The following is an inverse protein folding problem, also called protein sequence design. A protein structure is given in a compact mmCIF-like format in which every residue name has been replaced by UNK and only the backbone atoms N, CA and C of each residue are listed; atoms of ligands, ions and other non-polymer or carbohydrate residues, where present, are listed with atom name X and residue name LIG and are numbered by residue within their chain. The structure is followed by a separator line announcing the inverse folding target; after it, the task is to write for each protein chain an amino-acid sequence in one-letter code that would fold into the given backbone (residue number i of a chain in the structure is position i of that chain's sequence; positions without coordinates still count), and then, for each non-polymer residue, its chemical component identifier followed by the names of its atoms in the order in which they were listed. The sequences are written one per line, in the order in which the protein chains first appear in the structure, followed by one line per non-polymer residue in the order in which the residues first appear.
data_IF_922347865916
#
_entry.id   IF_922347865916
#
_cell.length_a   1.000
_cell.length_b   1.000
_cell.length_c   1.000
_cell.angle_alpha   90.00
_cell.angle_beta   90.00
_cell.angle_gamma   90.00
#
_symmetry.space_group_name_H-M   'P 1'
#
loop_
_entity.id
_entity.type
_entity.pdbx_description
1 polymer ?
#
# COMPACT_ATOMS: atom_id res chain seq x y z
N UNK A 1 -8.15 2.99 -4.05
CA UNK A 1 -7.73 3.66 -2.31
C UNK A 1 -6.02 3.61 -2.42
N UNK A 2 -5.09 4.57 -2.26
CA UNK A 2 -3.72 4.64 -2.20
C UNK A 2 -2.82 5.09 -1.04
N UNK A 3 -2.61 3.92 0.04
CA UNK A 3 -2.26 4.39 1.69
C UNK A 3 -0.55 4.56 1.26
N UNK A 4 0.29 5.23 1.82
CA UNK A 4 1.48 5.93 1.91
C UNK A 4 1.48 6.10 0.53
N UNK A 5 0.45 7.00 -0.29
CA UNK A 5 0.84 7.19 -1.54
C UNK A 5 1.59 7.84 -2.38
N UNK A 6 2.77 8.88 -1.00
CA UNK A 6 3.92 9.45 -1.65
C UNK A 6 3.28 10.69 -2.63
N UNK A 7 4.07 10.50 -3.59
CA UNK A 7 3.53 11.45 -4.72
C UNK A 7 2.71 10.77 -5.92
N UNK A 8 2.04 9.79 -5.74
CA UNK A 8 1.10 8.90 -6.37
C UNK A 8 1.72 7.93 -7.77
N UNK A 9 2.98 7.30 -7.33
CA UNK A 9 3.72 6.83 -8.26
C UNK A 9 2.95 5.21 -8.44
N UNK A 10 2.40 4.67 -7.28
CA UNK A 10 1.48 3.48 -7.97
C UNK A 10 0.05 3.39 -8.36
N UNK A 11 -0.53 4.54 -7.61
CA UNK A 11 -1.37 5.07 -8.14
C UNK A 11 -1.41 5.25 -9.49
N UNK A 12 -0.53 5.81 -9.90
CA UNK A 12 -0.39 6.58 -11.66
C UNK A 12 -0.32 4.88 -12.26
N UNK A 13 0.12 4.19 -12.08
CA UNK A 13 0.44 2.73 -12.87
C UNK A 13 -0.81 2.01 -12.91
N UNK A 14 -2.23 2.45 -11.72
CA UNK A 14 -3.37 1.80 -11.58
C UNK A 14 -3.97 2.90 -12.69
N UNK A 15 -4.09 4.08 -12.76
CA UNK A 15 -4.31 5.28 -13.59
C UNK A 15 -4.42 4.87 -14.80
N UNK A 16 -3.25 4.11 -15.58
CA UNK A 16 -2.85 4.49 -16.88
C UNK A 16 -3.23 2.48 -17.44
N UNK A 17 -3.56 1.80 -15.87
CA UNK A 17 -4.26 0.27 -16.40
C UNK A 17 -6.13 0.73 -16.42
N UNK A 18 -6.50 2.01 -16.45
CA UNK A 18 -7.84 2.05 -16.27
C UNK A 18 -8.11 2.38 -15.37
N UNK A 19 -7.67 1.91 -13.76
CA UNK A 19 -8.35 2.14 -12.50
C UNK A 19 -8.62 3.74 -12.40
N UNK A 20 -9.61 4.50 -11.75
CA UNK A 20 -9.89 5.67 -11.15
C UNK A 20 -9.42 5.23 -9.90
N UNK A 21 -8.71 6.75 -8.61
CA UNK A 21 -8.56 7.13 -7.71
C UNK A 21 -9.93 7.20 -6.92
N UNK A 22 -9.29 6.69 -5.59
CA UNK A 22 -10.66 7.66 -4.92
C UNK A 22 -10.27 8.35 -4.22
N UNK A 23 -9.29 7.74 -2.98
CA UNK A 23 -8.58 8.54 -2.14
C UNK A 23 -7.63 7.83 -1.45
N UNK A 24 -6.25 8.80 -1.31
CA UNK A 24 -4.58 8.62 -1.11
C UNK A 24 -4.75 9.45 0.19
N UNK A 25 -3.51 8.41 1.14
CA UNK A 25 -2.97 9.39 2.14
C UNK A 25 -1.78 9.17 2.50
N UNK A 26 -0.92 10.11 2.49
CA UNK A 26 0.37 10.09 3.02
C UNK A 26 0.78 11.47 4.58
N UNK A 27 1.56 11.11 5.22
CA UNK A 27 2.42 11.88 6.02
C UNK A 27 2.86 13.44 5.64
N UNK A 28 3.25 12.54 4.58
CA UNK A 28 4.16 13.80 3.66
C UNK A 28 3.45 15.17 3.12
N UNK A 29 3.75 16.14 3.73
CA UNK A 29 2.60 16.93 3.04
C UNK A 29 3.17 17.81 1.30
N UNK A 30 4.53 17.90 1.00
CA UNK A 30 4.71 17.77 0.28
C UNK A 30 4.78 16.80 -0.66
N UNK A 31 4.65 15.79 -0.59
CA UNK A 31 3.93 14.26 -1.28
C UNK A 31 2.84 14.60 -1.64
N UNK A 32 1.67 14.74 -0.90
CA UNK A 32 0.15 14.84 -0.92
C UNK A 32 -0.08 16.27 -2.29
N UNK A 33 0.83 17.50 -1.76
CA UNK A 33 0.55 18.50 -2.55
C UNK A 33 1.09 18.21 -4.15
N UNK A 34 1.39 17.01 -4.38
CA UNK A 34 2.25 16.77 -5.41
C UNK A 34 1.23 15.67 -6.12
N UNK A 35 0.91 14.98 -4.98
CA UNK A 35 0.00 13.80 -5.65
C UNK A 35 -1.36 14.90 -5.63
N UNK A 36 -1.72 15.54 -5.38
CA UNK A 36 -3.04 16.71 -6.24
C UNK A 36 -2.87 17.00 -7.10
N UNK A 37 -1.80 17.24 -7.90
CA UNK A 37 -1.62 18.03 -8.77
C UNK A 37 -1.35 17.50 -9.94
N UNK A 38 -0.85 15.73 -9.36
CA UNK A 38 -0.91 15.15 -10.99
C UNK A 38 -2.08 13.86 -10.77
N UNK A 39 -2.47 13.06 -10.06
CA UNK A 39 -3.06 11.99 -9.49
C UNK A 39 -4.24 11.81 -9.34
N UNK A 40 -5.21 12.88 -8.97
CA UNK A 40 -6.74 13.04 -9.06
C UNK A 40 -7.75 12.48 -7.53
N UNK A 41 -8.69 12.38 -7.30
CA UNK A 41 -9.10 11.78 -6.73
C UNK A 41 -8.74 12.76 -4.94
N UNK A 42 -9.80 12.57 -4.30
CA UNK A 42 -9.27 12.91 -2.59
C UNK A 42 -7.88 12.24 -2.42
N UNK A 43 -7.08 13.52 -1.46
CA UNK A 43 -5.75 13.25 -1.03
C UNK A 43 -5.43 13.96 0.16
N UNK A 44 -5.46 13.11 1.68
CA UNK A 44 -5.68 13.57 2.58
C UNK A 44 -4.01 13.52 3.05
N UNK A 45 -3.63 14.13 3.76
CA UNK A 45 -2.41 14.67 4.71
C UNK A 45 -2.82 14.42 6.24
N UNK A 46 -1.51 13.14 6.46
CA UNK A 46 -1.77 13.24 7.71
C UNK A 46 -2.01 11.56 8.34
N UNK A 47 -1.30 11.18 9.85
CA UNK A 47 -0.70 10.05 10.27
C UNK A 47 -2.24 9.48 10.03
N UNK A 48 -1.95 7.77 8.99
CA UNK A 48 -3.24 6.85 9.21
C UNK A 48 -3.50 6.32 10.58
N UNK A 49 -2.79 6.44 11.39
CA UNK A 49 -3.19 6.44 12.91
C UNK A 49 -3.86 6.72 13.17
N UNK A 50 -4.18 8.20 12.89
CA UNK A 50 -5.61 9.21 13.89
C UNK A 50 -6.54 8.67 12.94
N UNK A 51 -7.49 8.69 14.09
CA UNK A 51 -8.77 8.49 14.26
C UNK A 51 -9.49 8.89 13.21
N UNK A 52 -9.94 10.01 12.86
CA UNK A 52 -10.44 11.32 12.20
C UNK A 52 -9.68 10.87 10.46
N UNK A 53 -8.55 10.35 10.58
CA UNK A 53 -8.35 10.43 8.87
C UNK A 53 -8.61 8.90 8.59
N UNK A 54 -8.47 7.86 9.49
CA UNK A 54 -8.66 6.32 9.42
C UNK A 54 -10.37 6.10 9.00
N UNK A 55 -11.22 6.96 9.92
CA UNK A 55 -12.81 6.89 9.46
C UNK A 55 -13.19 7.56 8.68
N UNK A 56 -12.17 8.51 7.94
CA UNK A 56 -12.03 9.38 6.68
C UNK A 56 -12.27 8.46 5.77
N UNK A 57 -11.25 7.70 5.53
CA UNK A 57 -10.69 6.77 4.51
C UNK A 57 -11.69 5.65 4.02
N UNK A 58 -12.01 5.23 5.43
CA UNK A 58 -13.17 3.53 5.50
C UNK A 58 -14.05 4.38 4.71
N UNK A 59 -15.11 5.46 5.49
CA UNK A 59 -16.26 5.75 4.60
C UNK A 59 -16.21 6.07 3.86
N UNK A 60 -15.09 7.10 3.11
CA UNK A 60 -15.08 7.44 1.61
C UNK A 60 -15.32 6.21 0.56
N UNK A 61 -14.31 5.03 1.23
CA UNK A 61 -14.12 3.55 0.40
C UNK A 61 -15.54 2.60 0.46
N UNK A 62 -16.04 3.05 1.67
CA UNK A 62 -17.85 1.81 1.55
C UNK A 62 -18.53 2.57 1.06
N UNK A 63 -18.83 4.39 1.00
CA UNK A 63 -19.19 4.47 -0.08
C UNK A 63 -19.06 4.69 -1.71
N UNK A 64 -17.78 4.68 -1.67
CA UNK A 64 -17.69 4.35 -3.07
C UNK A 64 -18.23 3.34 -3.96
N UNK A 65 -17.91 1.53 -2.80
CA UNK A 65 -18.29 0.88 -3.41
C UNK A 65 -19.77 0.54 -3.30
N UNK A 66 -20.71 1.24 -2.51
CA UNK A 66 -22.04 1.11 -2.37
C UNK A 66 -23.03 2.02 -4.12
N UNK A 67 -21.65 3.47 -4.30
CA UNK A 67 -22.06 3.55 -5.69
C UNK A 67 -21.87 2.93 -6.70
N UNK A 68 -20.90 2.39 -6.55
CA UNK A 68 -20.13 0.93 -7.75
C UNK A 68 -20.02 0.40 -7.24
N UNK A 69 -21.39 -1.22 -6.64
CA UNK A 69 -21.11 -2.23 -7.01
C UNK A 69 -20.88 -3.34 -7.37
N UNK A 70 -20.73 -2.81 -8.45
CA UNK A 70 -20.36 -3.64 -9.70
C UNK A 70 -18.78 -3.42 -10.88
N UNK A 71 -18.11 -2.80 -9.33
CA UNK A 71 -16.52 -2.16 -9.89
C UNK A 71 -15.95 -3.12 -8.99
N UNK A 72 -14.88 -3.38 -9.24
CA UNK A 72 -14.16 -3.97 -8.31
C UNK A 72 -13.08 -2.59 -7.78
N UNK A 73 -13.06 -2.96 -6.00
CA UNK A 73 -12.27 -1.92 -5.10
C UNK A 73 -10.94 -2.64 -4.75
N UNK A 74 -9.83 -1.72 -4.88
CA UNK A 74 -8.43 -1.72 -4.27
C UNK A 74 -7.70 -0.68 -3.45
N UNK A 75 -7.17 -1.96 -2.65
CA UNK A 75 -6.41 -0.78 -1.42
C UNK A 75 -4.94 -1.10 -2.03
N UNK A 76 -4.58 -0.32 -2.61
CA UNK A 76 -2.57 -0.45 -2.98
C UNK A 76 -2.20 0.78 -1.35
N UNK A 77 -1.09 -0.14 -1.23
CA UNK A 77 -0.29 0.64 -0.26
C UNK A 77 1.57 -0.09 -0.56
N UNK A 78 2.33 1.10 -0.18
CA UNK A 78 3.49 0.96 0.60
C UNK A 78 4.14 1.57 1.55
N UNK A 79 3.69 0.79 2.65
CA UNK A 79 3.86 1.13 4.22
C UNK A 79 5.42 1.34 4.58
N UNK A 80 6.27 2.01 4.97
CA UNK A 80 7.59 2.35 5.04
C UNK A 80 7.63 1.23 5.76
N UNK A 81 9.07 0.60 5.80
CA UNK A 81 9.72 -0.30 6.70
C UNK A 81 11.58 0.53 7.09
N UNK A 82 11.21 1.62 7.18
CA UNK A 82 12.73 2.28 7.46
C UNK A 82 13.60 1.71 8.75
N UNK A 83 12.94 1.02 9.76
CA UNK A 83 14.02 0.57 10.78
C UNK A 83 15.49 -0.66 10.53
N UNK A 84 14.42 -0.83 9.39
CA UNK A 84 15.44 -2.13 9.06
C UNK A 84 16.52 -1.66 7.72
N UNK A 85 16.04 -0.49 7.16
CA UNK A 85 17.12 -0.24 5.89
C UNK A 85 18.71 -0.41 6.11
N UNK A 86 19.12 -1.30 5.03
CA UNK A 86 20.97 -1.50 5.36
C UNK A 86 21.56 0.51 5.09
N UNK A 87 20.32 1.53 4.97
CA UNK A 87 21.18 2.36 5.08
C UNK A 87 21.41 2.88 6.41
N UNK A 88 20.63 2.81 7.57
CA UNK A 88 20.36 2.93 8.67
C UNK A 88 20.60 2.38 9.70
N UNK A 89 21.99 3.25 10.40
CA UNK A 89 22.89 2.55 11.10
C UNK A 89 22.62 2.61 12.76
N UNK A 90 21.26 2.81 13.00
CA UNK A 90 20.32 2.65 14.35
C UNK A 90 19.14 1.70 13.72
N UNK A 91 19.62 0.36 13.87
CA UNK A 91 19.09 -0.72 13.87
C UNK A 91 17.95 -1.18 15.34
N UNK A 92 16.76 -0.53 15.48
CA UNK A 92 15.63 -0.93 16.64
C UNK A 92 14.60 -1.44 16.19
N UNK A 93 14.05 -2.73 16.35
CA UNK A 93 12.49 -3.11 16.56
C UNK A 93 11.84 -2.34 16.80
N UNK A 94 12.16 -1.43 17.64
CA UNK A 94 11.18 -0.38 18.58
C UNK A 94 10.55 0.45 17.56
N UNK A 95 11.17 0.98 16.33
CA UNK A 95 10.99 2.00 15.72
C UNK A 95 9.12 1.83 15.23
N UNK A 96 8.78 2.46 15.70
CA UNK A 96 7.01 1.95 15.44
C UNK A 96 6.35 2.54 13.88
N UNK A 97 7.49 2.60 12.89
CA UNK A 97 7.05 3.09 11.67
C UNK A 97 7.77 1.28 11.14
N UNK A 98 8.15 0.74 11.89
CA UNK A 98 7.93 -0.56 11.20
C UNK A 98 6.41 -1.81 11.56
N UNK A 99 5.69 -0.96 12.32
CA UNK A 99 4.15 -1.45 12.32
C UNK A 99 3.50 -1.19 11.59
N UNK A 100 3.77 0.14 10.50
CA UNK A 100 2.53 0.52 9.69
C UNK A 100 1.60 -0.56 8.48
N UNK A 101 2.74 -1.35 8.49
CA UNK A 101 2.07 -2.60 7.96
C UNK A 101 0.57 -3.14 8.25
N UNK A 102 0.41 -3.09 10.03
CA UNK A 102 -0.96 -3.32 10.76
C UNK A 102 -1.83 -2.35 10.78
N UNK A 103 -1.16 -1.09 10.48
CA UNK A 103 -2.25 0.23 9.76
C UNK A 103 -2.67 0.14 8.58
N UNK A 104 -2.12 -0.62 7.67
CA UNK A 104 -2.74 -1.15 6.21
C UNK A 104 -3.56 -2.04 6.09
N UNK A 105 -2.87 -3.29 6.73
CA UNK A 105 -4.01 -4.41 7.04
C UNK A 105 -5.39 -4.08 7.63
N UNK A 106 -4.97 -3.40 9.14
CA UNK A 106 -6.53 -2.66 9.38
C UNK A 106 -7.54 -2.13 8.78
N UNK A 107 -7.01 -1.57 7.39
CA UNK A 107 -7.57 -0.70 6.75
C UNK A 107 -8.37 -1.80 5.72
N UNK A 108 -7.70 -2.47 5.41
CA UNK A 108 -8.28 -3.59 4.44
C UNK A 108 -9.07 -4.40 5.07
N UNK A 109 -8.72 -4.65 6.09
CA UNK A 109 -9.88 -5.78 6.91
C UNK A 109 -10.92 -4.88 7.23
N UNK A 110 -11.60 -3.69 7.55
CA UNK A 110 -12.31 -2.32 7.83
C UNK A 110 -12.94 -2.73 6.12
N UNK A 111 -12.54 -2.01 5.44
CA UNK A 111 -13.44 -1.91 3.98
C UNK A 111 -13.45 -3.51 3.20
N UNK A 112 -12.84 -3.77 3.68
CA UNK A 112 -12.98 -5.43 2.56
C UNK A 112 -12.77 -5.82 1.00
N UNK A 113 -12.13 -5.32 0.46
CA UNK A 113 -11.76 -4.77 -0.85
C UNK A 113 -11.82 -5.75 -1.62
N UNK A 114 -12.21 -6.02 -3.14
CA UNK A 114 -12.03 -7.09 -3.94
C UNK A 114 -10.54 -7.63 -3.85
N UNK A 115 -9.78 -6.82 -3.16
CA UNK A 115 -8.64 -7.16 -3.46
C UNK A 115 -7.59 -5.70 -3.27
N UNK A 116 -6.21 -6.22 -2.53
CA UNK A 116 -5.53 -5.65 -1.94
C UNK A 116 -3.62 -5.62 -3.04
N UNK A 117 -3.19 -4.45 -2.94
CA UNK A 117 -1.31 -4.32 -3.20
C UNK A 117 -0.91 -3.72 -2.49
N UNK A 118 -0.15 -4.69 -1.49
CA UNK A 118 1.46 -4.19 -0.72
C UNK A 118 2.76 -4.24 -0.75
N UNK A 119 3.15 -3.22 -1.34
CA UNK A 119 4.49 -3.06 -2.14
C UNK A 119 5.64 -2.90 -0.82
N UNK A 120 6.74 -3.25 -0.87
CA UNK A 120 7.76 -3.09 -0.44
C UNK A 120 9.28 -2.98 -0.89
N UNK A 121 10.05 -2.85 -0.38
CA UNK A 121 11.83 -2.71 -0.70
C UNK A 121 12.09 -4.99 -0.25
N UNK A 122 12.75 -5.08 -1.54
CA UNK A 122 13.07 -6.25 -1.72
C UNK A 122 14.39 -6.78 -0.29
N UNK A 123 14.47 -5.69 0.41
CA UNK A 123 15.00 -6.33 1.80
C UNK A 123 14.02 -6.68 2.90
N UNK A 124 13.08 -6.49 2.78
CA UNK A 124 12.02 -7.38 3.85
C UNK A 124 11.96 -8.20 3.79
N UNK A 125 12.34 -9.13 2.69
CA UNK A 125 12.09 -10.56 3.06
C UNK A 125 13.21 -11.36 3.87
N UNK A 126 14.37 -10.61 3.68
CA UNK A 126 15.63 -11.48 4.75
C UNK A 126 15.70 -10.41 6.29
N UNK A 127 14.66 -9.56 6.62
CA UNK A 127 14.88 -8.93 8.03
C UNK A 127 14.12 -10.38 8.72
N UNK A 128 15.22 -9.80 9.72
CA UNK A 128 15.10 -10.76 11.16
C UNK A 128 15.38 -11.70 10.64
N UNK A 129 16.02 -12.34 9.62
CA UNK A 129 16.30 -14.50 8.87
C UNK A 129 14.63 -14.35 8.39
N UNK A 130 14.10 -13.51 7.72
CA UNK A 130 12.60 -13.80 7.23
C UNK A 130 11.50 -13.64 8.32
N UNK A 131 11.60 -13.94 9.37
CA UNK A 131 10.91 -13.52 10.34
C UNK A 131 9.48 -12.05 10.13
N UNK A 132 10.25 -11.27 10.14
CA UNK A 132 9.30 -10.18 9.75
C UNK A 132 9.13 -10.12 8.48
N UNK A 133 9.03 -11.07 7.45
CA UNK A 133 7.97 -10.64 5.94
C UNK A 133 7.26 -12.06 6.75
N UNK A 134 7.55 -12.73 7.58
CA UNK A 134 6.06 -13.96 7.97
C UNK A 134 5.50 -13.24 8.69
N UNK A 135 5.49 -12.27 9.74
CA UNK A 135 4.74 -11.54 10.25
C UNK A 135 3.47 -10.81 9.43
N UNK A 136 4.17 -10.20 8.24
CA UNK A 136 3.47 -9.36 7.35
C UNK A 136 2.14 -9.80 6.80
N UNK A 137 3.03 -11.80 6.11
CA UNK A 137 2.08 -12.10 5.79
C UNK A 137 1.25 -12.88 6.34
N UNK A 138 1.43 -13.08 7.42
CA UNK A 138 0.37 -13.46 8.47
C UNK A 138 -0.78 -12.81 8.74
N UNK A 139 -0.38 -11.34 8.85
CA UNK A 139 -1.33 -10.14 9.08
C UNK A 139 -2.58 -9.99 7.84
N UNK A 140 -1.66 -10.17 6.24
CA UNK A 140 -2.18 -9.76 5.06
C UNK A 140 -3.29 -11.47 5.01
N UNK A 141 -3.16 -12.41 5.73
CA UNK A 141 -3.79 -13.76 5.09
C UNK A 141 -5.11 -13.70 5.79
N UNK A 142 -5.03 -12.84 7.11
CA UNK A 142 -6.10 -12.15 8.13
C UNK A 142 -7.26 -11.49 6.93
N UNK A 143 -6.94 -10.46 5.87
CA UNK A 143 -7.45 -10.12 5.06
C UNK A 143 -7.91 -10.43 4.22
N UNK A 144 -7.55 -11.51 3.37
CA UNK A 144 -8.22 -12.24 2.55
C UNK A 144 -7.98 -13.97 2.27
N UNK A 145 -8.37 -14.90 1.86
CA UNK A 145 -7.53 -16.24 1.58
C UNK A 145 -6.30 -16.41 1.32
N UNK A 146 -6.13 -16.25 0.20
CA UNK A 146 -5.14 -16.14 -0.55
C UNK A 146 -4.24 -15.07 -1.17
N UNK A 147 -3.04 -14.79 -1.11
CA UNK A 147 -1.77 -13.61 -1.03
C UNK A 147 -0.88 -14.65 -1.89
N UNK A 148 -0.49 -13.72 -3.44
CA UNK A 148 0.41 -14.32 -4.25
C UNK A 148 1.55 -12.85 -4.16
N UNK A 149 3.32 -13.27 -3.74
CA UNK A 149 4.52 -12.78 -3.79
C UNK A 149 4.80 -12.77 -4.62
N UNK A 150 5.32 -11.55 -5.03
CA UNK A 150 5.82 -11.41 -6.24
C UNK A 150 7.22 -10.24 -6.19
N UNK A 151 8.53 -11.34 -6.51
CA UNK A 151 9.68 -10.40 -6.93
C UNK A 151 9.66 -10.01 -8.37
N UNK A 152 9.75 -8.58 -8.32
CA UNK A 152 10.00 -7.46 -9.16
C UNK A 152 10.93 -6.35 -9.41
N UNK A 153 11.55 -6.45 -10.69
CA UNK A 153 12.87 -5.65 -11.29
C UNK A 153 12.08 -4.99 -11.99
N UNK A 154 12.31 -3.36 -11.60
CA UNK A 154 11.49 -1.60 -12.65
C UNK A 154 11.94 -2.23 -14.14
N UNK A 155 13.50 -2.54 -13.77
CA UNK A 155 13.60 -2.66 -15.58
C UNK A 155 13.51 -3.58 -16.15
N UNK A 156 12.74 -4.43 -15.69
CA UNK A 156 12.02 -5.74 -16.57
C UNK A 156 10.55 -4.86 -17.27
N UNK A 157 10.14 -3.60 -16.34
CA UNK A 157 8.94 -3.44 -17.35
C UNK A 157 9.21 -1.90 -18.19
N UNK A 158 10.27 -2.11 -18.44
CA UNK A 158 10.41 -0.72 -19.21
C UNK A 158 11.08 0.65 -18.56
N UNK A 159 11.16 0.17 -17.16
CA UNK A 159 11.76 1.88 -15.96
C UNK A 159 13.06 1.83 -16.17
N UNK A 160 13.52 3.36 -16.91
CA UNK A 160 15.46 3.28 -16.71
C UNK A 160 16.14 2.87 -15.51
N UNK A 161 15.46 2.62 -14.30
CA UNK A 161 16.02 2.39 -13.05
C UNK A 161 16.52 0.76 -12.91
N UNK A 162 17.08 0.19 -11.99
CA UNK A 162 17.18 -0.70 -11.36
C UNK A 162 16.67 -0.16 -9.70
N UNK A 163 15.68 -1.18 -10.21
CA UNK A 163 14.75 -1.37 -8.28
C UNK A 163 14.16 -1.91 -8.22
N UNK A 164 14.54 -3.08 -7.61
CA UNK A 164 13.84 -4.40 -6.89
C UNK A 164 12.74 -3.88 -5.74
N UNK A 165 11.45 -4.78 -5.93
CA UNK A 165 10.53 -4.73 -5.48
C UNK A 165 10.09 -5.67 -5.32
N UNK A 166 9.14 -5.84 -3.95
CA UNK A 166 8.36 -7.41 -3.38
C UNK A 166 6.50 -6.79 -3.54
N UNK A 167 5.97 -7.13 -3.97
CA UNK A 167 4.80 -7.04 -4.35
C UNK A 167 4.08 -8.01 -3.75
N UNK A 168 3.02 -8.06 -2.74
CA UNK A 168 1.80 -8.84 -2.60
C UNK A 168 0.62 -8.49 -2.92
N UNK A 169 -0.37 -9.18 -3.50
CA UNK A 169 -1.34 -9.40 -3.86
C UNK A 169 -2.64 -10.24 -3.30
N UNK A 170 -3.56 -9.43 -2.83
CA UNK A 170 -4.43 -10.36 -1.95
C UNK A 170 -5.52 -10.05 -2.77
N UNK A 171 -6.55 -10.98 -2.66
CA UNK A 171 -8.57 -10.84 -3.37
C UNK A 171 -8.69 -11.83 -3.86
N UNK A 172 -10.07 -12.04 -4.50
CA UNK A 172 -10.13 -12.79 -5.56
C UNK A 172 -9.79 -12.40 -6.84
N UNK A 173 -9.73 -11.07 -7.20
CA UNK A 173 -9.68 -10.51 -8.80
C UNK A 173 -7.85 -10.99 -8.73
N UNK A 174 -8.15 -11.99 -10.06
CA UNK A 174 -6.79 -12.45 -10.83
C UNK A 174 -6.13 -10.51 -11.61
N UNK A 175 -5.15 -10.36 -11.14
CA UNK A 175 -4.48 -8.93 -12.15
C UNK A 175 -3.15 -9.51 -13.03
N UNK A 176 -3.34 -11.15 -13.16
CA UNK A 176 -2.27 -11.78 -14.27
C UNK A 176 -2.71 -11.42 -15.67
N UNK A 177 -3.82 -10.84 -16.06
CA UNK A 177 -4.40 -10.63 -17.20
C UNK A 177 -4.20 -9.13 -17.86
#
# INVERSE_FOLDING_TARGET
IDLFCGAGGLALGFIWAGWKPIISNDIDKYAIDTHRRNIGGEAICGDINDEDIHNTIVSMAVEAKKNTPDLPLFVLGGPPCQGFSTANTRRGTEDLRNWLFKSYAKVVKEIQPDGFVFENVKGILNLDKGKFFEMIQAELKECVEDIKVNKIGTADFGVPQRRDRVIIVGGSYDLTR
#
